data_IF_724334701541
#
_entry.id   IF_724334701541
#
_cell.length_a   1.000
_cell.length_b   1.000
_cell.length_c   1.000
_cell.angle_alpha   90.00
_cell.angle_beta   90.00
_cell.angle_gamma   90.00
#
_symmetry.space_group_name_H-M   'P 1'
#
loop_
_entity.id
_entity.type
_entity.pdbx_description
1 polymer ?
#
# COMPACT_ATOMS: atom_id res chain seq x y z
N UNK A 1 4.23 18.37 6.20
CA UNK A 1 3.20 19.27 7.91
C UNK A 1 2.13 19.12 7.96
N UNK A 2 2.05 19.32 9.38
CA UNK A 2 0.55 19.89 9.92
C UNK A 2 -0.45 18.70 9.41
N UNK A 3 -0.20 17.44 9.00
CA UNK A 3 -0.97 16.07 8.49
C UNK A 3 -0.83 15.22 9.90
N UNK A 4 -2.15 14.40 9.72
CA UNK A 4 -2.33 13.49 10.06
C UNK A 4 -2.64 11.92 9.28
N UNK A 5 -2.28 10.68 10.07
CA UNK A 5 -2.37 9.48 9.45
C UNK A 5 -3.07 8.95 10.90
N UNK A 6 -4.05 7.84 10.39
CA UNK A 6 -4.47 7.16 11.33
C UNK A 6 -4.07 5.28 11.18
N UNK A 7 -3.34 4.86 12.44
CA UNK A 7 -3.26 3.54 12.38
C UNK A 7 -4.22 2.63 12.90
N UNK A 8 -4.75 1.88 12.21
CA UNK A 8 -5.85 1.01 12.91
C UNK A 8 -5.98 0.15 13.00
N UNK A 9 -5.81 -0.78 14.45
CA UNK A 9 -4.99 -1.58 15.05
C UNK A 9 -3.72 -0.97 15.21
N UNK A 10 -2.64 -2.21 15.24
CA UNK A 10 -1.28 -2.41 15.13
C UNK A 10 -0.73 -2.59 14.18
N UNK A 11 0.72 -2.54 13.72
CA UNK A 11 1.96 -3.03 12.89
C UNK A 11 1.66 -4.41 13.06
N UNK A 12 1.42 -5.10 12.57
CA UNK A 12 1.57 -7.22 11.96
C UNK A 12 2.93 -7.37 12.58
N UNK A 13 3.17 -8.20 13.18
CA UNK A 13 4.09 -8.60 14.05
C UNK A 13 5.15 -9.40 13.06
N UNK A 14 4.90 -9.42 12.18
CA UNK A 14 5.87 -9.83 10.89
C UNK A 14 6.21 -8.96 10.02
N UNK A 15 6.26 -7.63 10.28
CA UNK A 15 6.74 -6.67 9.61
C UNK A 15 7.90 -6.00 10.14
N UNK A 16 9.29 -6.80 9.63
CA UNK A 16 10.22 -6.40 9.70
C UNK A 16 10.53 -4.78 9.51
N UNK A 17 11.42 -3.98 10.70
CA UNK A 17 11.78 -2.73 9.85
C UNK A 17 10.66 -2.00 9.41
N UNK A 18 9.34 -1.63 9.82
CA UNK A 18 8.00 -0.54 8.89
C UNK A 18 7.52 -0.24 10.24
N UNK A 19 7.52 -0.47 11.30
CA UNK A 19 7.19 0.97 12.70
C UNK A 19 8.21 1.90 12.97
N UNK A 20 7.86 3.16 12.67
CA UNK A 20 8.49 4.41 12.71
C UNK A 20 7.87 4.70 14.19
N UNK A 21 8.90 5.11 14.95
CA UNK A 21 8.47 6.13 16.41
C UNK A 21 7.41 7.23 16.31
N UNK A 22 6.47 7.62 16.97
CA UNK A 22 5.44 8.49 16.62
C UNK A 22 6.28 10.06 16.88
N UNK A 23 7.48 9.91 17.81
CA UNK A 23 8.51 10.98 17.95
C UNK A 23 8.70 11.43 16.90
N UNK A 24 9.38 11.22 16.33
CA UNK A 24 10.71 10.58 15.04
C UNK A 24 9.74 10.73 13.52
N UNK A 25 8.15 10.19 13.48
CA UNK A 25 7.34 11.21 12.62
C UNK A 25 6.82 12.73 12.79
N UNK A 26 6.78 12.87 13.78
CA UNK A 26 6.06 14.47 14.18
C UNK A 26 7.86 14.95 14.40
N UNK A 27 8.53 14.71 14.51
CA UNK A 27 9.95 15.81 14.52
C UNK A 27 10.33 15.66 13.08
N UNK A 28 10.73 15.07 12.47
CA UNK A 28 11.21 15.43 10.80
C UNK A 28 10.25 15.29 9.51
N UNK A 29 9.06 14.96 9.58
CA UNK A 29 8.12 15.15 8.81
C UNK A 29 6.96 15.89 9.63
N UNK A 30 6.84 16.59 10.86
CA UNK A 30 5.47 17.24 11.03
C UNK A 30 4.43 16.42 11.14
N UNK A 31 4.30 15.02 10.78
CA UNK A 31 2.95 14.68 10.46
C UNK A 31 2.88 13.76 11.93
N UNK A 32 1.59 13.87 12.35
CA UNK A 32 0.84 13.62 13.48
C UNK A 32 0.17 12.03 13.06
N UNK A 33 0.58 11.00 14.25
CA UNK A 33 0.07 9.76 14.33
C UNK A 33 -1.62 9.41 15.16
N UNK A 34 -2.17 9.16 14.68
CA UNK A 34 -3.36 8.64 15.54
C UNK A 34 -3.72 7.18 15.24
N UNK A 35 -3.13 6.95 16.81
CA UNK A 35 -3.64 5.44 17.11
C UNK A 35 -5.51 5.05 17.48
N UNK A 36 -6.16 4.45 16.21
CA UNK A 36 -7.34 3.70 16.62
C UNK A 36 -7.43 2.53 16.86
N UNK A 37 -7.58 1.62 17.89
CA UNK A 37 -7.56 0.07 18.59
C UNK A 37 -9.03 -0.21 17.38
N UNK A 38 -8.93 -1.29 16.99
CA UNK A 38 -10.04 -2.00 16.11
C UNK A 38 -10.90 -2.04 17.46
N UNK A 39 -10.97 -2.00 18.36
CA UNK A 39 -12.68 -2.09 19.49
C UNK A 39 -13.19 -0.69 19.37
N UNK A 40 -12.64 0.48 18.67
CA UNK A 40 -13.12 1.55 18.61
C UNK A 40 -13.95 1.72 17.03
N UNK A 41 -13.88 0.62 16.36
CA UNK A 41 -14.31 0.92 14.81
C UNK A 41 -15.62 -0.22 14.26
N UNK A 42 -16.52 1.01 14.81
CA UNK A 42 -17.74 -0.28 14.45
C UNK A 42 -18.08 -0.19 12.89
N UNK A 43 -18.27 -1.87 12.56
CA UNK A 43 -18.20 -2.24 11.64
C UNK A 43 -19.19 -3.02 11.39
N UNK A 44 -20.76 -2.67 10.84
CA UNK A 44 -22.11 -3.45 11.07
C UNK A 44 -23.13 -3.83 10.46
N UNK A 45 -23.67 -5.01 9.93
CA UNK A 45 -24.28 -5.36 9.10
C UNK A 45 -25.22 -4.75 8.54
N UNK A 46 -26.25 -3.47 9.19
CA UNK A 46 -26.98 -1.91 9.08
C UNK A 46 -26.65 -1.33 8.41
N UNK A 47 -24.88 -1.13 8.25
CA UNK A 47 -24.33 0.03 6.97
C UNK A 47 -24.42 -0.24 5.58
N UNK A 48 -25.48 1.21 5.45
CA UNK A 48 -25.16 1.85 3.77
C UNK A 48 -23.86 1.41 3.77
N UNK A 49 -23.33 0.73 2.14
CA UNK A 49 -23.05 0.76 1.41
C UNK A 49 -22.41 2.51 0.21
N UNK A 50 -21.98 3.11 -0.20
CA UNK A 50 -22.73 4.28 -1.28
C UNK A 50 -22.43 3.89 -2.07
N UNK A 51 -23.75 4.13 -2.92
CA UNK A 51 -23.73 3.61 -4.50
C UNK A 51 -22.33 4.31 -5.42
N UNK A 52 -21.64 5.09 -4.87
CA UNK A 52 -20.18 4.99 -5.28
C UNK A 52 -18.94 4.07 -5.24
N UNK A 53 -18.61 3.23 -4.27
CA UNK A 53 -18.21 2.22 -4.22
C UNK A 53 -18.56 1.23 -4.61
N UNK A 54 -19.93 1.04 -4.30
CA UNK A 54 -20.64 -0.52 -5.23
C UNK A 54 -20.65 -0.31 -6.83
N UNK A 55 -21.08 0.86 -7.24
CA UNK A 55 -21.20 1.23 -8.92
C UNK A 55 -19.57 1.10 -9.21
N UNK A 56 -18.50 1.41 -9.13
CA UNK A 56 -17.29 1.68 -9.13
C UNK A 56 -17.04 -0.20 -8.98
N UNK A 57 -16.90 -0.92 -8.23
CA UNK A 57 -16.98 -2.31 -8.53
C UNK A 57 -17.47 -3.36 -9.09
N UNK A 58 -18.49 -2.57 -9.24
CA UNK A 58 -20.02 -2.77 -10.47
C UNK A 58 -19.54 -4.28 -11.31
N UNK A 59 -19.84 -5.54 -10.78
CA UNK A 59 -19.68 -6.66 -10.94
C UNK A 59 -21.61 -7.08 -10.05
N UNK A 60 -22.53 -7.24 -11.14
CA UNK A 60 -23.74 -7.62 -10.54
C UNK A 60 -23.53 -9.04 -9.60
N UNK A 61 -23.34 -8.86 -8.44
CA UNK A 61 -23.94 -10.20 -7.94
C UNK A 61 -22.46 -11.06 -7.02
N UNK A 62 -21.22 -9.89 -7.08
CA UNK A 62 -20.05 -10.49 -6.44
C UNK A 62 -20.40 -10.69 -4.68
N UNK A 63 -20.93 -12.06 -4.12
CA UNK A 63 -20.42 -12.03 -2.71
C UNK A 63 -19.24 -11.62 -1.86
N UNK A 64 -19.65 -10.95 -0.95
CA UNK A 64 -18.63 -10.32 -0.14
C UNK A 64 -17.99 -8.66 -0.25
N UNK A 65 -18.95 -8.08 -1.73
CA UNK A 65 -18.84 -6.81 -1.98
C UNK A 65 -19.14 -5.62 -0.79
N UNK A 66 -20.67 -6.15 -0.34
CA UNK A 66 -21.25 -5.53 0.37
C UNK A 66 -20.26 -4.87 1.89
N UNK A 67 -19.93 -6.17 1.91
CA UNK A 67 -18.88 -6.44 3.73
C UNK A 67 -17.72 -5.53 3.17
N UNK A 68 -17.03 -5.68 2.31
CA UNK A 68 -16.02 -4.67 1.27
C UNK A 68 -16.44 -3.24 1.81
N UNK A 69 -17.25 -2.77 1.21
CA UNK A 69 -17.84 -1.27 1.10
C UNK A 69 -18.53 -1.19 2.49
N UNK A 70 -18.79 -1.82 3.35
CA UNK A 70 -19.22 -1.71 4.87
C UNK A 70 -17.71 -1.06 5.32
N UNK A 71 -16.39 -1.64 5.67
CA UNK A 71 -15.16 -1.10 5.51
C UNK A 71 -14.70 -0.24 4.93
N UNK A 72 -14.85 -0.15 3.82
CA UNK A 72 -14.57 1.49 3.22
C UNK A 72 -15.13 2.47 4.03
N UNK A 73 -16.82 2.37 4.20
CA UNK A 73 -17.62 3.43 4.50
C UNK A 73 -16.82 3.43 6.41
N UNK A 74 -16.32 2.37 7.31
CA UNK A 74 -16.22 2.20 8.38
C UNK A 74 -14.81 3.57 8.42
N UNK A 75 -13.39 3.23 7.31
CA UNK A 75 -12.56 3.70 7.32
C UNK A 75 -12.68 5.20 6.88
N UNK A 76 -13.71 5.43 6.32
CA UNK A 76 -13.84 6.66 5.48
C UNK A 76 -14.82 7.78 6.91
N UNK A 77 -15.18 6.78 7.40
CA UNK A 77 -15.46 7.65 9.03
C UNK A 77 -14.69 7.99 10.06
N UNK A 78 -13.57 6.91 10.02
CA UNK A 78 -12.73 7.18 10.55
C UNK A 78 -11.86 8.51 9.98
N UNK A 79 -11.39 8.67 8.56
CA UNK A 79 -10.61 9.77 8.49
C UNK A 79 -11.49 11.22 8.14
N UNK A 80 -12.93 11.26 8.49
CA UNK A 80 -13.61 12.44 9.10
C UNK A 80 -13.92 12.58 10.36
N UNK A 81 -13.64 11.53 11.22
CA UNK A 81 -13.94 12.28 12.32
C UNK A 81 -12.57 12.47 13.27
N UNK A 82 -11.42 12.02 12.65
CA UNK A 82 -10.10 12.16 12.94
C UNK A 82 -9.39 13.36 12.16
N UNK A 83 -10.08 13.56 11.06
CA UNK A 83 -9.13 14.56 9.95
C UNK A 83 -8.02 13.83 9.68
N UNK A 84 -7.79 12.52 9.42
CA UNK A 84 -6.63 12.11 8.80
C UNK A 84 -6.34 12.49 7.45
N UNK A 85 -5.43 12.10 7.11
CA UNK A 85 -5.14 12.83 6.05
C UNK A 85 -4.61 11.16 5.37
N UNK A 86 -4.38 10.28 5.62
CA UNK A 86 -4.10 8.75 5.18
C UNK A 86 -3.88 7.85 6.37
N UNK A 87 -4.37 6.60 6.17
CA UNK A 87 -4.35 5.84 7.45
C UNK A 87 -4.03 3.80 7.24
N UNK A 88 -3.43 3.37 7.72
CA UNK A 88 -2.77 1.94 7.33
C UNK A 88 -4.20 1.34 8.62
N UNK A 89 -3.97 0.02 7.86
CA UNK A 89 -5.08 -0.72 8.71
C UNK A 89 -4.11 -2.36 9.15
N UNK A 90 -4.15 -2.88 10.19
CA UNK A 90 -3.81 -4.05 10.94
C UNK A 90 -4.62 -5.17 10.30
N UNK A 91 -4.55 -5.83 9.40
CA UNK A 91 -5.37 -6.42 7.98
C UNK A 91 -5.89 -7.66 9.02
N UNK A 92 -5.59 -8.47 9.46
CA UNK A 92 -5.90 -9.87 10.39
C UNK A 92 -6.82 -9.71 11.31
N UNK A 93 -7.20 -8.70 12.21
CA UNK A 93 -8.15 -9.53 13.50
C UNK A 93 -9.54 -8.73 12.37
N UNK A 94 -9.37 -8.25 11.55
CA UNK A 94 -10.78 -7.64 10.67
C UNK A 94 -11.22 -8.62 10.42
N UNK A 95 -10.61 -9.56 9.44
CA UNK A 95 -10.75 -11.39 8.63
C UNK A 95 -11.00 -12.24 9.60
N UNK A 96 -10.68 -12.63 10.87
CA UNK A 96 -10.94 -13.37 11.38
C UNK A 96 -12.00 -13.18 12.38
N UNK A 97 -12.81 -11.27 12.84
CA UNK A 97 -13.66 -11.27 13.25
C UNK A 97 -14.97 -11.20 12.11
N UNK A 98 -15.30 -11.28 10.71
CA UNK A 98 -16.09 -10.41 9.83
C UNK A 98 -15.59 -11.34 8.87
N UNK A 99 -14.70 -12.38 8.59
CA UNK A 99 -14.34 -13.12 6.78
C UNK A 99 -14.62 -11.96 5.87
N UNK A 100 -14.38 -10.21 6.48
CA UNK A 100 -14.07 -9.58 5.00
C UNK A 100 -12.83 -9.03 5.30
N UNK A 101 -12.42 -8.36 3.92
CA UNK A 101 -10.62 -7.58 4.04
C UNK A 101 -10.50 -6.47 3.98
N UNK A 102 -10.09 -5.33 4.08
CA UNK A 102 -9.84 -4.11 4.02
C UNK A 102 -9.04 -4.01 2.62
N UNK A 103 -9.22 -5.08 1.48
CA UNK A 103 -8.29 -4.96 0.24
C UNK A 103 -9.18 -3.92 -0.67
N UNK A 104 -10.50 -4.03 -0.78
CA UNK A 104 -11.20 -2.99 -1.61
C UNK A 104 -11.23 -1.87 -1.18
N UNK A 105 -11.40 -1.78 -0.11
CA UNK A 105 -11.63 -0.67 0.87
C UNK A 105 -10.53 0.46 0.36
N UNK A 106 -9.06 -0.28 0.98
CA UNK A 106 -7.53 0.51 0.58
C UNK A 106 -7.51 0.89 -0.93
N UNK A 107 -7.80 -0.07 -1.60
CA UNK A 107 -7.77 0.02 -2.83
C UNK A 107 -8.62 1.53 -3.49
N UNK A 108 -9.68 1.71 -3.33
CA UNK A 108 -10.95 2.69 -3.24
C UNK A 108 -10.56 3.87 -2.54
N UNK A 109 -9.96 3.83 -0.99
CA UNK A 109 -9.29 5.12 -0.82
C UNK A 109 -8.35 5.62 -1.31
N UNK A 110 -7.03 4.55 -1.57
CA UNK A 110 -5.91 5.07 -2.60
C UNK A 110 -6.47 6.02 -4.12
N UNK A 111 -7.41 4.72 -4.34
CA UNK A 111 -7.87 5.50 -6.01
C UNK A 111 -8.63 6.58 -5.83
N UNK A 112 -9.49 7.65 -4.70
CA UNK A 112 -9.76 8.52 -4.17
C UNK A 112 -8.50 9.77 -3.68
N UNK A 113 -7.52 9.36 -3.90
CA UNK A 113 -6.38 10.04 -3.60
C UNK A 113 -6.28 9.87 -1.97
N UNK A 114 -6.86 9.06 -1.29
CA UNK A 114 -6.21 9.39 0.28
C UNK A 114 -5.17 7.71 0.06
N UNK A 115 -3.97 8.35 1.07
CA UNK A 115 -2.98 7.13 1.26
C UNK A 115 -3.70 6.15 2.25
N UNK A 116 -3.98 4.80 1.64
CA UNK A 116 -4.89 3.78 2.44
C UNK A 116 -3.56 2.59 2.83
N UNK A 117 -2.71 2.57 3.49
CA UNK A 117 -1.73 1.36 3.57
C UNK A 117 -2.34 -0.06 4.32
N UNK A 118 -1.86 -1.11 4.36
CA UNK A 118 -1.90 -2.40 4.59
C UNK A 118 -0.90 -2.86 6.02
N UNK A 119 -1.23 -3.62 6.53
CA UNK A 119 -0.49 -4.26 7.70
C UNK A 119 0.07 -3.38 8.76
N UNK A 120 -0.61 -2.35 9.04
CA UNK A 120 -0.28 -1.15 9.87
C UNK A 120 1.84 -0.49 9.60
N UNK A 121 2.04 -0.60 8.45
CA UNK A 121 3.09 -0.42 8.06
C UNK A 121 3.27 1.36 7.98
N UNK A 122 3.67 2.04 8.64
CA UNK A 122 4.42 3.12 8.95
C UNK A 122 5.53 3.32 8.02
N UNK A 123 6.16 2.83 7.37
CA UNK A 123 7.07 3.50 6.84
C UNK A 123 6.73 4.16 5.13
N UNK A 124 5.84 2.40 4.84
CA UNK A 124 5.01 2.23 3.38
C UNK A 124 4.11 3.70 3.36
N UNK A 125 3.40 3.73 4.82
CA UNK A 125 2.36 4.80 4.44
C UNK A 125 2.93 6.35 4.53
N UNK A 126 4.51 6.51 5.26
CA UNK A 126 4.86 8.15 5.21
C UNK A 126 5.22 8.13 3.64
N UNK A 127 6.16 6.99 3.03
CA UNK A 127 6.45 7.04 1.68
C UNK A 127 5.30 7.29 0.95
N UNK A 128 3.90 6.78 1.24
CA UNK A 128 2.53 7.45 -0.14
C UNK A 128 2.75 8.79 0.34
N UNK A 129 2.18 9.20 1.40
CA UNK A 129 1.79 10.39 1.82
C UNK A 129 2.68 11.47 0.86
N UNK A 130 4.01 11.10 1.44
CA UNK A 130 5.21 12.17 0.55
C UNK A 130 5.11 11.91 -0.60
N UNK A 131 4.81 11.13 -1.41
CA UNK A 131 4.56 10.69 -2.79
C UNK A 131 3.41 11.45 -3.25
N UNK A 132 2.23 11.50 -2.57
CA UNK A 132 1.03 12.25 -2.97
C UNK A 132 1.46 13.19 -3.26
N UNK A 133 1.70 14.47 -1.93
CA UNK A 133 2.45 15.44 -2.13
C UNK A 133 3.11 16.28 -2.47
N UNK A 134 4.10 15.32 -3.68
CA UNK A 134 4.97 15.32 -4.49
C UNK A 134 4.69 15.33 -5.89
N UNK A 135 3.78 14.22 -6.49
CA UNK A 135 3.47 13.91 -7.62
C UNK A 135 1.92 14.15 -7.80
N UNK A 136 0.86 13.73 -6.87
CA UNK A 136 -0.29 13.95 -6.67
C UNK A 136 -0.85 12.35 -7.11
N UNK A 137 0.18 11.67 -7.05
CA UNK A 137 -0.14 10.04 -7.07
C UNK A 137 -0.25 9.39 -5.32
N UNK A 138 -1.27 8.20 -5.51
CA UNK A 138 -1.10 7.32 -4.34
C UNK A 138 -0.50 5.80 -4.62
N UNK A 139 0.65 6.09 -4.55
CA UNK A 139 1.33 4.69 -5.27
C UNK A 139 0.79 3.47 -4.46
N UNK A 140 1.27 2.45 -5.11
CA UNK A 140 0.91 0.91 -4.58
C UNK A 140 1.62 0.27 -3.95
N UNK A 141 1.28 -0.20 -2.74
CA UNK A 141 2.04 -0.89 -0.99
C UNK A 141 2.18 -2.21 -1.95
N UNK A 142 3.50 -2.85 -1.87
CA UNK A 142 3.32 -3.88 -2.35
C UNK A 142 4.96 -4.73 -1.92
N UNK A 143 4.69 -5.66 -1.49
CA UNK A 143 5.48 -6.67 -1.51
C UNK A 143 6.28 -7.01 -2.31
N UNK A 144 8.14 -7.25 -1.78
CA UNK A 144 8.60 -7.62 -2.68
C UNK A 144 8.78 -9.42 -2.44
N UNK A 145 8.57 -10.00 -3.46
CA UNK A 145 7.70 -11.72 -3.32
C UNK A 145 8.99 -12.21 -3.99
N UNK A 146 10.03 -11.95 -4.60
CA UNK A 146 10.83 -13.05 -5.86
C UNK A 146 12.37 -11.62 -6.14
N UNK A 147 13.39 -11.79 -5.56
CA UNK A 147 14.38 -11.35 -6.14
C UNK A 147 15.52 -12.01 -6.97
N UNK A 148 15.30 -12.23 -8.21
CA UNK A 148 16.14 -12.99 -9.20
C UNK A 148 17.43 -12.11 -9.79
N UNK A 149 18.44 -12.42 -9.13
CA UNK A 149 20.22 -11.97 -9.59
C UNK A 149 20.25 -12.02 -11.25
N UNK A 150 20.13 -12.64 -11.24
CA UNK A 150 20.23 -13.65 -12.41
C UNK A 150 19.88 -13.11 -13.67
N UNK A 151 18.77 -12.77 -13.64
CA UNK A 151 17.67 -12.09 -14.43
C UNK A 151 17.62 -10.35 -14.64
N UNK A 152 17.92 -9.93 -13.48
CA UNK A 152 17.74 -8.74 -12.61
C UNK A 152 16.32 -8.79 -12.31
N UNK A 153 15.71 -9.82 -12.26
CA UNK A 153 14.28 -9.39 -12.42
C UNK A 153 13.43 -9.42 -10.62
N UNK A 154 12.92 -8.77 -10.22
CA UNK A 154 11.94 -8.38 -8.72
C UNK A 154 10.52 -8.98 -9.28
N UNK A 155 9.91 -9.45 -8.76
CA UNK A 155 8.03 -9.79 -8.57
C UNK A 155 7.91 -9.24 -7.30
N UNK A 156 6.87 -8.14 -7.66
CA UNK A 156 6.23 -7.08 -6.61
C UNK A 156 5.00 -8.36 -6.61
N UNK A 157 4.52 -8.39 -5.06
CA UNK A 157 2.84 -8.69 -5.51
C UNK A 157 2.28 -7.87 -3.79
N UNK A 158 0.77 -7.86 -4.24
CA UNK A 158 -0.04 -7.39 -2.80
C UNK A 158 -1.57 -7.56 -3.35
N UNK A 159 -2.43 -7.80 -1.87
CA UNK A 159 -4.28 -8.14 -2.22
C UNK A 159 -4.61 -6.41 -2.26
N UNK A 160 -4.01 -5.97 -2.07
CA UNK A 160 -4.28 -4.57 -2.58
C UNK A 160 -3.34 -3.27 -3.63
N UNK A 161 -4.16 -2.05 -4.91
CA UNK A 161 -4.05 -1.72 -5.47
C UNK A 161 -4.54 -0.34 -5.44
N UNK A 162 -4.26 0.63 -5.58
CA UNK A 162 -5.10 1.72 -6.19
C UNK A 162 -5.93 1.32 -7.33
N UNK A 163 -7.40 1.55 -7.74
CA UNK A 163 -7.73 0.93 -8.69
C UNK A 163 -7.42 2.05 -10.19
N UNK A 164 -7.43 2.73 -10.19
CA UNK A 164 -7.18 3.81 -11.01
C UNK A 164 -5.59 3.49 -11.41
N UNK A 165 -4.70 3.12 -10.87
CA UNK A 165 -3.44 2.32 -11.43
C UNK A 165 -3.33 1.21 -12.28
N UNK A 166 -4.97 0.73 -12.73
CA UNK A 166 -5.00 -0.94 -12.45
C UNK A 166 -5.15 -0.74 -14.34
N UNK A 167 -4.77 -1.19 -15.42
CA UNK A 167 -5.44 -1.42 -16.76
C UNK A 167 -6.72 -1.91 -16.97
N UNK A 168 -6.61 -3.11 -16.25
CA UNK A 168 -7.64 -3.83 -15.71
C UNK A 168 -7.83 -4.37 -14.75
N UNK A 169 -8.54 -5.02 -13.96
CA UNK A 169 -8.67 -5.89 -12.59
C UNK A 169 -10.22 -7.06 -12.20
N UNK A 170 -9.77 -7.70 -12.50
CA UNK A 170 -10.78 -8.79 -11.24
C UNK A 170 -10.27 -9.07 -9.93
N UNK A 171 -11.20 -9.75 -9.08
CA UNK A 171 -11.45 -10.64 -7.66
C UNK A 171 -11.30 -11.47 -7.64
N UNK A 172 -10.11 -11.99 -6.40
CA UNK A 172 -9.93 -13.07 -5.66
C UNK A 172 -9.91 -12.96 -4.16
N UNK A 173 -10.23 -14.18 -3.35
CA UNK A 173 -9.71 -14.24 -2.16
C UNK A 173 -8.18 -13.35 -1.73
N UNK A 174 -7.91 -13.15 -0.57
CA UNK A 174 -6.77 -12.51 0.41
C UNK A 174 -5.91 -13.62 0.28
N UNK A 175 -5.01 -13.49 -0.25
CA UNK A 175 -3.68 -14.49 -0.58
C UNK A 175 -3.70 -15.52 0.87
N UNK A 176 -3.21 -14.74 2.14
CA UNK A 176 -3.00 -15.69 3.65
C UNK A 176 -4.32 -16.47 3.88
N UNK A 177 -5.52 -15.62 3.46
CA UNK A 177 -6.82 -15.95 4.65
C UNK A 177 -7.21 -17.05 3.46
N UNK A 178 -7.52 -17.04 2.17
CA UNK A 178 -8.87 -17.47 1.40
C UNK A 178 -9.82 -16.72 1.56
N UNK A 179 -9.73 -15.57 2.36
CA UNK A 179 -11.09 -15.31 2.36
C UNK A 179 -11.16 -13.66 1.98
N UNK A 180 -12.49 -13.20 1.66
CA UNK A 180 -12.86 -11.79 1.50
C UNK A 180 -12.59 -11.42 -0.05
N UNK A 181 -12.71 -10.06 -0.30
CA UNK A 181 -12.26 -9.84 -1.40
C UNK A 181 -11.13 -9.08 -1.51
N UNK A 182 -9.96 -9.47 -2.15
CA UNK A 182 -8.81 -8.94 -2.66
C UNK A 182 -8.70 -8.13 -4.39
N UNK A 183 -8.39 -7.31 -4.74
CA UNK A 183 -8.21 -6.89 -5.71
C UNK A 183 -6.66 -7.47 -7.14
N UNK A 184 -7.42 -7.82 -8.18
CA UNK A 184 -6.33 -8.59 -8.58
C UNK A 184 -6.03 -7.97 -10.28
N UNK A 185 -5.10 -7.00 -10.72
CA UNK A 185 -4.97 -6.87 -11.81
C UNK A 185 -3.58 -6.40 -12.11
N UNK A 186 -3.55 -5.76 -13.64
CA UNK A 186 -2.48 -5.37 -14.48
C UNK A 186 -2.01 -3.79 -14.32
N UNK A 187 -1.03 -3.24 -13.52
CA UNK A 187 -0.45 -2.09 -13.22
C UNK A 187 -0.44 -0.96 -14.97
N UNK A 188 -0.89 -0.30 -14.96
CA UNK A 188 -1.03 0.54 -16.16
C UNK A 188 0.55 1.17 -16.13
N UNK A 189 1.20 0.61 -16.20
CA UNK A 189 2.96 1.32 -16.43
C UNK A 189 4.10 0.60 -17.14
N UNK A 190 4.92 0.73 -17.78
CA UNK A 190 5.85 -0.09 -18.57
C UNK A 190 6.97 0.57 -18.19
N UNK A 191 7.37 1.59 -17.09
CA UNK A 191 8.23 1.84 -16.03
C UNK A 191 7.80 2.54 -14.79
N UNK A 192 8.59 2.19 -13.73
CA UNK A 192 8.45 2.43 -12.69
C UNK A 192 9.29 3.12 -12.15
N UNK A 193 9.04 3.69 -10.92
CA UNK A 193 9.99 4.14 -9.39
C UNK A 193 9.28 3.03 -8.43
N UNK A 194 10.45 3.03 -7.84
CA UNK A 194 10.72 1.25 -6.69
C UNK A 194 10.85 2.76 -5.44
N UNK A 195 10.10 2.90 -4.10
CA UNK A 195 10.71 3.69 -2.79
C UNK A 195 10.35 3.09 -1.90
N UNK A 196 11.71 2.85 -0.60
CA UNK A 196 11.46 2.48 0.37
C UNK A 196 12.18 3.33 1.58
N UNK A 197 11.52 4.03 2.42
CA UNK A 197 11.57 4.28 3.67
C UNK A 197 12.61 3.50 4.57
N UNK A 198 13.35 3.56 5.41
CA UNK A 198 13.86 2.98 6.69
C UNK A 198 12.68 3.40 8.28
N UNK A 199 12.88 2.81 9.00
CA UNK A 199 12.25 3.14 10.16
C UNK A 199 12.40 4.35 11.20
N UNK A 200 13.36 4.57 10.72
CA UNK A 200 14.27 5.70 11.44
C UNK A 200 13.98 6.95 10.53
N UNK A 201 13.29 7.05 9.50
CA UNK A 201 13.55 8.15 8.66
C UNK A 201 15.09 9.06 8.34
N UNK A 202 16.14 8.23 8.33
CA UNK A 202 16.94 8.34 8.09
C UNK A 202 17.89 7.81 6.41
N UNK A 203 17.61 6.95 5.98
CA UNK A 203 17.78 6.38 4.62
C UNK A 203 15.91 6.21 3.78
N UNK A 204 16.53 6.34 2.35
CA UNK A 204 15.64 6.15 1.38
C UNK A 204 16.37 4.92 0.44
N UNK A 205 15.49 4.42 -0.16
CA UNK A 205 15.86 3.79 -1.28
C UNK A 205 15.12 4.22 -2.48
N UNK A 206 15.86 4.71 -3.50
CA UNK A 206 14.97 4.79 -4.90
C UNK A 206 15.64 4.41 -5.87
N UNK A 207 14.74 3.07 -6.55
CA UNK A 207 14.89 2.62 -7.84
C UNK A 207 14.03 3.00 -9.32
N UNK A 208 14.81 2.81 -10.43
CA UNK A 208 14.00 2.78 -11.17
C UNK A 208 14.02 1.01 -12.37
N UNK A 209 12.89 0.79 -12.50
CA UNK A 209 12.20 -0.27 -13.08
C UNK A 209 11.40 -0.48 -14.44
N UNK A 210 11.54 -1.47 -15.08
CA UNK A 210 11.08 -1.85 -16.34
C UNK A 210 10.00 -2.88 -16.24
N UNK A 211 8.71 -2.53 -16.61
CA UNK A 211 7.58 -3.68 -16.04
C UNK A 211 7.70 -4.82 -17.40
N UNK A 212 8.15 -5.68 -17.22
CA UNK A 212 8.01 -6.84 -18.21
C UNK A 212 6.44 -6.82 -18.32
N UNK A 213 6.19 -7.05 -19.55
CA UNK A 213 5.00 -7.25 -20.32
C UNK A 213 4.65 -8.56 -20.75
N UNK A 214 5.31 -9.71 -19.47
CA UNK A 214 4.41 -11.00 -20.03
C UNK A 214 2.91 -11.35 -19.21
N UNK A 215 2.65 -12.50 -19.81
CA UNK A 215 1.12 -12.94 -19.75
C UNK A 215 1.40 -13.86 -18.94
N UNK A 216 2.28 -13.93 -17.86
CA UNK A 216 2.59 -15.42 -16.62
C UNK A 216 2.31 -14.17 -15.44
N UNK A 217 1.38 -13.62 -15.03
CA UNK A 217 1.32 -12.32 -14.15
C UNK A 217 0.27 -13.42 -12.96
N UNK A 218 0.10 -14.32 -13.04
CA UNK A 218 -0.56 -15.33 -12.16
C UNK A 218 0.16 -16.56 -11.30
N UNK A 219 1.62 -16.01 -10.39
CA UNK A 219 2.34 -17.16 -10.10
C UNK A 219 1.39 -17.35 -8.80
N UNK A 220 1.11 -18.76 -8.61
CA UNK A 220 0.12 -19.52 -6.82
C UNK A 220 1.55 -19.17 -6.02
N UNK A 221 1.29 -19.46 -4.74
CA UNK A 221 2.08 -18.34 -3.56
C UNK A 221 2.26 -16.86 -3.29
N UNK A 222 1.50 -16.10 -4.16
CA UNK A 222 1.77 -14.90 -3.86
C UNK A 222 0.63 -13.88 -3.82
N UNK A 223 0.50 -12.89 -3.52
CA UNK A 223 -0.66 -11.83 -3.19
C UNK A 223 -0.85 -11.61 -4.63
N UNK A 224 -2.04 -10.89 -4.92
CA UNK A 224 -3.30 -11.68 -5.87
C UNK A 224 -2.96 -10.35 -7.31
N UNK A 225 -2.28 -8.96 -6.76
CA UNK A 225 -1.86 -7.81 -7.91
C UNK A 225 -0.40 -8.14 -7.74
N UNK A 226 0.30 -8.68 -9.30
CA UNK A 226 1.33 -8.98 -9.05
C UNK A 226 1.90 -8.35 -10.46
N UNK A 227 3.39 -7.60 -10.15
CA UNK A 227 4.37 -7.13 -11.01
C UNK A 227 5.76 -7.47 -11.24
N UNK A 228 6.17 -8.12 -12.73
CA UNK A 228 7.47 -8.24 -12.66
C UNK A 228 7.95 -7.15 -13.07
N UNK A 229 9.37 -6.75 -12.79
CA UNK A 229 10.49 -5.64 -12.78
C UNK A 229 11.68 -5.94 -13.24
N UNK A 230 12.17 -5.49 -14.14
CA UNK A 230 13.36 -5.56 -14.95
C UNK A 230 14.21 -4.41 -13.94
N UNK A 231 15.22 -4.55 -13.49
CA UNK A 231 15.93 -3.42 -12.38
C UNK A 231 17.40 -3.66 -12.85
N UNK A 232 18.52 -2.39 -12.37
CA UNK A 232 19.44 -2.32 -12.92
C UNK A 232 20.30 -3.00 -11.71
N UNK A 233 21.62 -3.95 -11.36
CA UNK A 233 22.78 -4.56 -10.63
C UNK A 233 22.44 -3.87 -9.44
N UNK A 234 22.39 -2.44 -9.42
CA UNK A 234 23.19 -1.51 -8.19
C UNK A 234 21.60 -2.02 -7.45
N UNK A 235 20.32 -1.77 -8.20
CA UNK A 235 18.37 -2.44 -7.35
C UNK A 235 18.90 -3.53 -6.74
N UNK A 236 19.42 -4.17 -7.59
CA UNK A 236 19.26 -5.84 -6.88
C UNK A 236 20.25 -6.79 -5.92
N UNK A 237 21.10 -5.69 -5.94
CA UNK A 237 22.55 -5.97 -4.82
C UNK A 237 21.58 -4.90 -3.56
N UNK A 238 21.07 -4.01 -3.48
CA UNK A 238 20.39 -3.34 -2.35
C UNK A 238 19.04 -4.28 -2.07
N UNK A 239 18.25 -5.21 -2.44
CA UNK A 239 17.19 -5.85 -2.47
C UNK A 239 17.93 -7.03 -1.45
N UNK A 240 19.14 -7.86 -2.07
CA UNK A 240 19.63 -8.72 -1.63
C UNK A 240 20.58 -8.74 -0.13
N UNK A 241 21.10 -7.51 0.14
CA UNK A 241 21.97 -7.05 0.78
C UNK A 241 21.63 -6.39 2.14
N UNK A 242 20.70 -5.32 1.77
CA UNK A 242 20.83 -3.93 2.53
C UNK A 242 18.65 -3.76 2.55
N UNK A 243 17.42 -4.43 2.29
CA UNK A 243 16.58 -3.87 2.49
C UNK A 243 15.90 -3.01 3.29
N UNK A 244 15.47 -2.20 2.91
CA UNK A 244 14.94 -1.24 4.29
C UNK A 244 13.73 -1.94 4.66
N UNK A 245 13.22 -3.21 3.92
CA UNK A 245 11.86 -3.24 4.70
C UNK A 245 11.15 -4.13 3.69
N UNK A 246 10.24 -5.12 3.96
CA UNK A 246 9.62 -6.40 2.89
C UNK A 246 8.62 -5.67 2.15
N UNK A 247 8.20 -4.47 2.15
CA UNK A 247 7.41 -3.49 1.16
C UNK A 247 8.01 -2.25 0.13
N UNK A 248 7.95 -2.44 -0.66
CA UNK A 248 8.42 -1.27 -1.47
C UNK A 248 6.74 -0.55 -1.91
N UNK A 249 7.17 0.81 -1.98
CA UNK A 249 6.09 1.81 -3.49
C UNK A 249 6.28 1.40 -4.68
N UNK A 250 5.42 1.17 -5.12
CA UNK A 250 5.79 0.91 -6.63
C UNK A 250 4.64 2.35 -7.53
N UNK A 251 5.23 3.17 -7.77
CA UNK A 251 5.04 4.44 -8.47
C UNK A 251 4.64 3.87 -10.11
N UNK A 252 3.84 4.13 -10.85
CA UNK A 252 4.36 4.34 -12.27
C UNK A 252 4.47 5.38 -12.90
N UNK A 253 5.09 5.51 -14.05
CA UNK A 253 6.51 6.47 -14.40
C UNK A 253 7.97 6.61 -13.57
N UNK A 254 8.68 7.56 -13.94
CA UNK A 254 9.94 7.71 -13.37
C UNK A 254 9.70 9.00 -12.79
N UNK A 255 10.13 9.16 -11.42
CA UNK A 255 10.34 9.75 -10.18
C UNK A 255 11.50 10.09 -9.40
N UNK A 256 12.34 9.10 -10.43
CA UNK A 256 13.32 8.98 -9.16
C UNK A 256 14.17 10.34 -8.76
N UNK A 257 14.40 11.23 -9.69
CA UNK A 257 14.79 12.70 -9.60
C UNK A 257 14.31 13.40 -8.54
N UNK A 258 12.53 13.31 -8.73
CA UNK A 258 11.88 13.64 -7.55
C UNK A 258 12.19 12.97 -6.32
N UNK A 259 11.70 12.08 -5.90
CA UNK A 259 12.70 11.46 -4.76
C UNK A 259 14.18 11.61 -4.33
N UNK A 260 14.64 11.95 -4.97
CA UNK A 260 15.95 12.06 -5.05
C UNK A 260 16.29 13.37 -4.01
N UNK A 261 15.79 14.63 -4.86
CA UNK A 261 15.42 15.97 -3.77
C UNK A 261 14.91 15.74 -2.92
N UNK A 262 13.89 15.52 -2.86
CA UNK A 262 13.19 14.91 -1.38
C UNK A 262 14.11 14.48 -0.60
N UNK A 263 15.05 13.36 -0.64
CA UNK A 263 15.37 12.89 0.37
C UNK A 263 16.89 13.97 0.77
N UNK A 264 16.92 14.77 0.07
CA UNK A 264 18.13 16.10 0.27
C UNK A 264 17.19 16.48 0.95
N UNK A 265 16.69 17.45 0.68
CA UNK A 265 15.17 18.86 1.17
C UNK A 265 15.10 17.57 3.19
N UNK A 266 14.71 16.00 3.37
CA UNK A 266 14.55 15.65 4.59
C UNK A 266 15.88 15.01 5.13
N UNK A 267 16.76 15.20 4.84
CA UNK A 267 17.88 14.80 5.23
C UNK A 267 17.95 13.71 5.29
N UNK A 268 17.28 12.27 4.21
CA UNK A 268 17.76 11.33 4.06
C UNK A 268 18.60 10.60 3.19
N UNK A 269 19.44 9.67 3.64
CA UNK A 269 20.77 9.60 3.07
C UNK A 269 20.22 8.22 2.10
N UNK A 270 20.59 8.28 0.73
CA UNK A 270 20.38 7.50 -0.42
C UNK A 270 20.75 6.53 -0.36
N UNK A 271 20.17 4.78 -0.39
CA UNK A 271 20.95 3.39 -0.26
C UNK A 271 20.53 2.84 -1.36
#
# INVERSE_FOLDING_TARGET
KGKRFGLVGEASDWLVNSSVDPFVIKTKLGIDQVNIPWSSVEINDYREVSADFLNFFNTQGIEGLTGSGRVYEALSDLIRKYELHALTVECFPLIQKSNVTACLALSKLSMDGIPAGCEGDNCSMLGMMIAKELFGIVPWIANTSFVDPVKKQITFSHCTAPANLLKDFEFDTHFESGKGLAIKGNLKADKVTIVRFDHTLSKMFVGEGFVECSENKNRKGMCRTQLLVNVKDSTINYFLNEPLGNHHLVIPADFTLGFELAARMLKMALV
#
